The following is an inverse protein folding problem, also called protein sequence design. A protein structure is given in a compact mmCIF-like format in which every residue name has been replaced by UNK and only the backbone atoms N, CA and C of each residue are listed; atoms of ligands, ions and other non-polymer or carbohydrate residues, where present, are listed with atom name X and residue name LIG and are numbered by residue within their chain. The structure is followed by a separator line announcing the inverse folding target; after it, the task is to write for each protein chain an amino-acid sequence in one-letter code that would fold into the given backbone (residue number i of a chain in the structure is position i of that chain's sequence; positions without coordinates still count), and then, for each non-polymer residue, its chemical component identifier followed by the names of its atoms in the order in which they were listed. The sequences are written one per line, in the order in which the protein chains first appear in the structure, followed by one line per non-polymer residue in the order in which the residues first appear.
data_IF_953035689332
#
_entry.id   IF_953035689332
#
_cell.length_a   1.000
_cell.length_b   1.000
_cell.length_c   1.000
_cell.angle_alpha   90.00
_cell.angle_beta   90.00
_cell.angle_gamma   90.00
#
_symmetry.space_group_name_H-M   'P 1'
#
loop_
_entity.id
_entity.type
_entity.pdbx_description
1 polymer ?
#
# COMPACT_ATOMS: atom_id res chain seq x y z
N UNK A 1 25.98 -28.77 -13.34
CA UNK A 1 25.47 -29.54 -14.39
C UNK A 1 24.16 -30.15 -13.96
N UNK A 2 22.95 -29.44 -14.17
CA UNK A 2 21.49 -30.22 -13.86
C UNK A 2 20.96 -30.22 -14.97
N UNK A 3 20.82 -31.31 -15.75
CA UNK A 3 19.73 -31.05 -17.17
C UNK A 3 17.92 -31.09 -16.62
N UNK A 4 17.62 -29.65 -17.52
CA UNK A 4 16.41 -29.24 -17.36
C UNK A 4 15.37 -30.45 -18.33
N UNK A 5 14.28 -31.24 -17.84
CA UNK A 5 13.59 -31.79 -18.98
C UNK A 5 12.15 -31.42 -18.99
N UNK A 6 11.93 -30.71 -19.99
CA UNK A 6 11.04 -29.97 -20.43
C UNK A 6 10.04 -31.07 -21.35
N UNK A 7 8.99 -31.29 -20.32
CA UNK A 7 7.73 -32.31 -20.75
C UNK A 7 7.00 -31.62 -21.76
N UNK A 8 7.02 -32.16 -22.96
CA UNK A 8 5.98 -31.33 -23.86
C UNK A 8 4.46 -32.19 -23.33
N UNK A 9 3.12 -31.79 -23.22
CA UNK A 9 1.96 -31.94 -23.50
C UNK A 9 1.29 -31.79 -24.80
N UNK A 10 1.07 -33.02 -25.35
CA UNK A 10 0.01 -33.04 -26.78
C UNK A 10 -1.55 -33.18 -26.79
N UNK A 11 -2.19 -32.00 -27.02
CA UNK A 11 -3.63 -32.23 -27.05
C UNK A 11 -4.00 -33.09 -28.16
N UNK A 12 -4.87 -34.14 -27.47
CA UNK A 12 -5.44 -34.58 -28.65
C UNK A 12 -7.07 -34.35 -28.73
N UNK A 13 -7.08 -33.89 -30.10
CA UNK A 13 -8.92 -33.49 -30.36
C UNK A 13 -9.91 -34.28 -30.79
N UNK A 14 -11.15 -35.03 -30.22
CA UNK A 14 -11.41 -36.07 -30.69
C UNK A 14 -12.81 -35.65 -31.07
N UNK A 15 -13.28 -35.76 -32.71
CA UNK A 15 -14.46 -35.18 -32.73
C UNK A 15 -14.99 -36.10 -33.25
N UNK A 16 -16.35 -35.86 -32.80
CA UNK A 16 -17.24 -36.94 -32.76
C UNK A 16 -18.22 -36.34 -33.61
N UNK A 17 -18.47 -37.39 -35.26
CA UNK A 17 -19.44 -36.88 -36.09
C UNK A 17 -20.95 -37.40 -35.38
N UNK A 18 -22.09 -37.01 -35.46
CA UNK A 18 -23.39 -37.38 -35.39
C UNK A 18 -24.38 -36.86 -36.55
N UNK A 19 -24.19 -38.06 -37.69
CA UNK A 19 -25.67 -37.89 -38.99
C UNK A 19 -26.59 -38.21 -38.02
N UNK A 20 -27.42 -37.31 -38.19
CA UNK A 20 -28.65 -37.65 -38.78
C UNK A 20 -30.01 -37.37 -39.28
N UNK A 21 -30.42 -38.79 -40.03
CA UNK A 21 -31.06 -38.79 -40.86
C UNK A 21 -32.97 -37.91 -41.09
N UNK A 22 -33.06 -36.72 -41.58
CA UNK A 22 -34.62 -36.45 -41.31
C UNK A 22 -35.15 -36.73 -42.66
N UNK A 23 -36.34 -37.10 -42.41
CA UNK A 23 -37.05 -37.13 -43.68
C UNK A 23 -38.78 -35.69 -43.48
N UNK A 24 -38.00 -35.82 -45.41
CA UNK A 24 -38.72 -34.49 -46.21
C UNK A 24 -39.91 -34.57 -46.40
N UNK A 25 -40.38 -33.39 -45.71
CA UNK A 25 -42.33 -32.99 -46.44
C UNK A 25 -42.53 -31.79 -47.41
N UNK A 26 -43.20 -31.71 -48.65
CA UNK A 26 -43.00 -31.18 -49.15
C UNK A 26 -43.66 -29.50 -49.35
N UNK A 27 -42.94 -28.74 -49.82
CA UNK A 27 -43.13 -26.77 -49.74
C UNK A 27 -44.46 -26.42 -50.04
N UNK A 28 -44.73 -25.29 -48.65
CA UNK A 28 -45.89 -24.16 -49.11
C UNK A 28 -45.00 -22.85 -49.40
N UNK A 29 -44.88 -21.62 -50.22
CA UNK A 29 -44.04 -20.86 -50.49
C UNK A 29 -44.38 -19.84 -49.08
N UNK A 30 -43.47 -19.67 -48.28
CA UNK A 30 -43.21 -18.98 -47.35
C UNK A 30 -42.46 -17.50 -47.98
N UNK A 31 -43.78 -16.26 -47.94
CA UNK A 31 -43.16 -14.95 -48.58
C UNK A 31 -41.97 -14.77 -47.73
N UNK A 32 -41.06 -13.84 -48.24
CA UNK A 32 -39.62 -13.13 -47.81
C UNK A 32 -40.15 -12.28 -47.18
N UNK A 33 -40.56 -11.89 -45.75
CA UNK A 33 -40.14 -10.60 -45.24
C UNK A 33 -39.13 -10.21 -45.46
N UNK A 34 -38.81 -9.06 -46.24
CA UNK A 34 -37.86 -8.29 -46.18
C UNK A 34 -37.17 -8.15 -44.90
N UNK A 35 -35.92 -8.29 -44.17
CA UNK A 35 -35.45 -8.08 -42.96
C UNK A 35 -35.07 -6.44 -42.86
N UNK A 36 -35.29 -5.33 -42.30
CA UNK A 36 -34.52 -4.23 -42.45
C UNK A 36 -32.99 -4.76 -41.94
N UNK A 37 -31.77 -4.02 -42.15
CA UNK A 37 -30.34 -4.11 -41.73
C UNK A 37 -30.32 -3.66 -40.35
N UNK A 38 -29.95 -5.08 -39.64
CA UNK A 38 -29.67 -4.53 -38.11
C UNK A 38 -28.39 -3.58 -38.75
N UNK A 39 -28.29 -2.36 -38.15
CA UNK A 39 -27.20 -1.75 -37.91
C UNK A 39 -26.84 -1.85 -36.52
N UNK A 40 -25.93 -3.13 -36.71
CA UNK A 40 -24.65 -3.25 -35.28
C UNK A 40 -24.27 -1.91 -35.26
N UNK A 41 -24.69 -1.29 -33.89
CA UNK A 41 -24.28 -0.07 -33.42
C UNK A 41 -22.50 -1.19 -33.13
N UNK A 42 -21.89 -0.42 -33.59
CA UNK A 42 -20.19 -0.67 -32.89
C UNK A 42 -20.56 -0.10 -31.47
N UNK A 43 -20.39 -0.99 -30.36
CA UNK A 43 -19.62 -0.44 -29.26
C UNK A 43 -18.85 -0.16 -29.11
N UNK A 44 -18.88 1.50 -28.73
CA UNK A 44 -17.21 2.29 -28.63
C UNK A 44 -16.67 1.72 -27.56
N UNK A 45 -15.43 1.28 -28.01
CA UNK A 45 -14.78 0.70 -26.66
C UNK A 45 -14.27 2.13 -26.43
N UNK A 46 -14.70 2.12 -25.07
CA UNK A 46 -13.97 3.60 -24.07
C UNK A 46 -12.98 2.96 -23.46
N UNK A 47 -11.98 3.16 -23.85
CA UNK A 47 -10.63 3.06 -23.37
C UNK A 47 -10.61 3.47 -22.01
N UNK A 48 -10.56 2.73 -21.05
CA UNK A 48 -10.15 3.53 -19.67
C UNK A 48 -8.60 4.28 -19.47
N UNK A 49 -9.27 4.90 -18.44
CA UNK A 49 -7.77 5.80 -18.30
C UNK A 49 -6.68 5.68 -17.70
N UNK A 50 -5.71 5.81 -18.28
CA UNK A 50 -4.25 5.35 -17.39
C UNK A 50 -4.50 5.97 -15.43
N UNK A 51 -3.83 5.34 -15.06
CA UNK A 51 -4.09 5.41 -13.58
C UNK A 51 -2.67 5.27 -13.03
N UNK A 52 -2.08 6.47 -12.06
CA UNK A 52 -0.81 5.92 -11.50
C UNK A 52 -1.15 4.99 -10.34
N UNK A 53 -0.20 4.03 -10.46
CA UNK A 53 -0.53 2.53 -9.60
C UNK A 53 -0.99 3.15 -8.47
N UNK A 54 0.00 4.02 -7.67
CA UNK A 54 0.32 4.33 -6.19
C UNK A 54 -1.28 5.26 -5.66
N UNK A 55 -1.64 6.10 -6.57
CA UNK A 55 -2.52 7.03 -6.09
C UNK A 55 -3.91 7.05 -7.09
N UNK A 56 -3.83 6.02 -7.88
CA UNK A 56 -5.08 6.62 -8.83
C UNK A 56 -4.91 7.77 -9.37
N UNK A 57 -4.90 8.67 -9.63
CA UNK A 57 -4.31 9.70 -10.50
C UNK A 57 -4.51 9.34 -12.03
N UNK A 58 -5.73 9.63 -12.52
CA UNK A 58 -5.53 9.93 -14.04
C UNK A 58 -4.13 10.84 -14.71
N UNK A 59 -3.29 9.80 -15.29
CA UNK A 59 -2.27 10.45 -15.63
C UNK A 59 -1.53 9.44 -17.50
N UNK A 60 -0.95 10.50 -17.54
CA UNK A 60 -0.08 9.82 -19.20
C UNK A 60 0.60 8.00 -18.87
N UNK A 61 0.33 7.43 -19.61
CA UNK A 61 1.26 6.32 -19.11
C UNK A 61 2.74 6.51 -19.08
N UNK A 62 3.21 7.45 -20.11
CA UNK A 62 4.64 7.52 -20.84
C UNK A 62 5.26 8.54 -19.43
N UNK A 63 4.17 8.99 -18.46
CA UNK A 63 4.75 9.76 -17.35
C UNK A 63 5.25 8.63 -16.28
N UNK A 64 4.55 7.50 -16.35
CA UNK A 64 4.91 6.44 -15.01
C UNK A 64 5.89 5.77 -15.51
N UNK A 65 7.20 6.07 -14.87
CA UNK A 65 8.41 5.70 -14.78
C UNK A 65 9.50 5.11 -14.08
N UNK A 66 9.97 4.37 -14.10
CA UNK A 66 11.60 4.21 -13.38
C UNK A 66 10.88 3.21 -12.18
N UNK A 67 11.42 3.09 -10.95
CA UNK A 67 11.28 2.34 -9.67
C UNK A 67 10.52 3.15 -8.72
N UNK A 68 9.63 2.42 -8.00
CA UNK A 68 8.92 3.27 -6.75
C UNK A 68 9.93 3.27 -5.72
N UNK A 69 10.27 4.69 -5.13
CA UNK A 69 11.46 4.60 -3.80
C UNK A 69 10.36 3.91 -2.28
N UNK A 70 11.32 3.30 -1.93
CA UNK A 70 10.47 3.09 -0.70
C UNK A 70 11.53 3.44 0.67
N UNK A 71 11.15 3.74 1.66
CA UNK A 71 12.08 4.14 2.71
C UNK A 71 11.29 3.99 4.12
N UNK A 72 12.24 2.81 5.08
CA UNK A 72 11.60 2.71 6.58
C UNK A 72 11.71 4.22 6.90
N UNK A 73 10.61 5.08 7.27
CA UNK A 73 10.94 6.37 8.37
C UNK A 73 10.65 6.08 9.86
N UNK A 74 11.26 6.77 11.04
CA UNK A 74 10.83 6.74 11.90
C UNK A 74 9.87 7.45 12.65
N UNK A 75 9.36 7.38 13.32
CA UNK A 75 8.37 8.21 14.12
C UNK A 75 8.66 8.75 15.07
N UNK A 76 9.70 8.85 15.49
CA UNK A 76 10.17 9.16 16.84
C UNK A 76 10.87 10.78 16.44
N UNK A 77 11.46 10.53 15.31
CA UNK A 77 11.81 11.46 14.93
C UNK A 77 11.23 12.71 14.35
N UNK A 78 11.66 13.71 14.24
CA UNK A 78 10.15 14.76 13.96
C UNK A 78 11.05 16.48 13.58
N UNK A 79 10.98 17.19 12.90
CA UNK A 79 9.87 16.91 11.50
C UNK A 79 10.05 15.60 10.76
N UNK A 80 8.99 15.19 10.47
CA UNK A 80 9.52 14.15 9.29
C UNK A 80 10.01 15.30 7.61
N UNK A 81 10.94 13.83 7.50
CA UNK A 81 11.81 14.89 5.97
C UNK A 81 10.89 14.08 4.77
N UNK A 82 10.36 15.42 4.00
CA UNK A 82 9.21 15.01 3.10
C UNK A 82 8.03 13.83 2.85
N UNK A 83 7.94 13.44 3.90
CA UNK A 83 6.66 12.24 4.05
C UNK A 83 4.90 12.60 3.96
N UNK A 84 5.07 14.31 3.90
CA UNK A 84 3.99 14.91 3.03
C UNK A 84 3.47 14.51 1.61
N UNK A 85 5.15 13.83 1.06
CA UNK A 85 5.33 14.00 -0.68
C UNK A 85 4.81 12.30 -1.25
N UNK A 86 4.88 11.02 -0.06
CA UNK A 86 4.77 10.32 -0.33
C UNK A 86 2.97 9.74 -0.80
N UNK A 87 3.18 8.61 -1.84
CA UNK A 87 1.89 8.63 -2.39
C UNK A 87 0.99 7.09 -1.31
N UNK A 88 1.67 6.78 -0.79
CA UNK A 88 1.51 5.65 0.12
C UNK A 88 2.40 5.10 1.90
N UNK A 89 1.79 5.89 2.75
CA UNK A 89 2.44 5.48 3.79
C UNK A 89 2.09 4.23 4.87
N UNK A 90 2.80 3.32 4.93
CA UNK A 90 1.98 2.23 6.09
C UNK A 90 2.76 2.77 7.38
N UNK A 91 1.97 2.17 8.39
CA UNK A 91 1.92 2.47 10.05
C UNK A 91 2.03 0.76 10.25
N UNK A 92 3.33 0.64 10.92
CA UNK A 92 3.32 -0.78 11.38
C UNK A 92 4.00 -1.04 13.05
N UNK A 93 3.83 -1.75 13.74
CA UNK A 93 4.48 -2.13 15.03
C UNK A 93 5.86 -2.57 14.70
N UNK A 94 6.47 -1.74 15.93
CA UNK A 94 7.89 -1.99 16.08
C UNK A 94 8.10 -2.83 17.41
N UNK A 95 9.56 -3.25 17.81
CA UNK A 95 9.26 -3.53 18.87
C UNK A 95 9.34 -2.49 20.01
N UNK A 96 9.37 -2.66 21.52
CA UNK A 96 8.99 -0.99 22.37
C UNK A 96 8.11 -0.38 22.55
N UNK A 97 6.95 -0.93 22.41
CA UNK A 97 5.95 -0.17 22.13
C UNK A 97 5.91 1.09 21.59
N UNK A 98 6.43 1.05 20.16
CA UNK A 98 6.49 2.13 19.11
C UNK A 98 5.65 1.56 17.98
N UNK A 99 5.61 2.23 16.95
CA UNK A 99 5.26 2.29 15.57
C UNK A 99 6.71 2.65 14.24
N UNK A 100 6.58 2.69 13.39
CA UNK A 100 7.27 3.12 12.26
C UNK A 100 6.27 3.62 10.88
N UNK A 101 6.64 4.05 10.15
CA UNK A 101 6.33 3.99 8.32
C UNK A 101 7.11 3.49 7.85
N UNK A 102 6.24 2.51 6.59
CA UNK A 102 7.32 2.54 5.13
C UNK A 102 6.34 3.83 4.57
N UNK A 103 7.19 4.52 3.74
CA UNK A 103 6.66 5.21 2.93
C UNK A 103 7.01 4.67 1.78
N UNK A 104 6.28 5.19 0.48
CA UNK A 104 6.48 5.10 -0.63
C UNK A 104 6.61 7.01 -1.37
N UNK A 105 7.20 6.22 -2.87
CA UNK A 105 7.32 7.80 -3.40
C UNK A 105 7.24 7.46 -4.55
N UNK A 106 6.41 7.47 -6.06
CA UNK A 106 6.54 7.78 -6.99
C UNK A 106 6.02 8.35 -8.28
N UNK A 107 4.67 9.00 -7.48
CA UNK A 107 4.51 10.72 -8.37
C UNK A 107 5.15 11.73 -8.03
N UNK A 108 5.91 11.94 -7.02
CA UNK A 108 7.00 13.23 -6.78
C UNK A 108 7.59 12.37 -5.64
N UNK A 109 9.01 12.24 -6.12
CA UNK A 109 10.11 11.86 -5.72
C UNK A 109 10.95 12.65 -5.22
N UNK A 110 10.77 13.31 -4.20
CA UNK A 110 11.75 14.18 -3.89
C UNK A 110 13.13 13.93 -3.63
N UNK A 111 13.88 14.77 -3.55
CA UNK A 111 15.70 14.65 -3.67
C UNK A 111 16.09 13.91 -2.44
N UNK A 112 15.65 14.27 -1.07
CA UNK A 112 16.06 13.51 0.18
C UNK A 112 15.04 12.68 0.77
N UNK A 113 14.53 11.86 1.39
CA UNK A 113 13.55 11.36 2.63
C UNK A 113 14.15 10.77 3.52
N UNK A 114 13.50 11.28 5.02
CA UNK A 114 14.14 10.78 6.08
C UNK A 114 13.25 10.71 7.47
N UNK A 115 13.37 10.90 8.59
CA UNK A 115 14.91 9.73 9.20
C UNK A 115 14.27 8.27 8.43
N UNK A 116 15.46 7.55 8.28
CA UNK A 116 15.57 6.68 7.45
C UNK A 116 16.08 5.51 8.69
N UNK A 117 15.44 4.47 9.28
CA UNK A 117 15.72 3.55 10.38
C UNK A 117 15.65 2.18 9.81
N UNK A 118 16.13 0.94 10.28
CA UNK A 118 16.12 -0.22 10.30
C UNK A 118 14.82 -0.70 9.57
N UNK A 119 14.68 -1.83 8.95
CA UNK A 119 13.48 -2.57 8.45
C UNK A 119 13.09 -3.42 9.23
N UNK A 120 12.60 -4.57 9.06
CA UNK A 120 11.60 -5.33 9.99
C UNK A 120 10.71 -6.54 9.02
N UNK A 121 10.63 -7.68 9.22
CA UNK A 121 10.90 -8.84 8.55
C UNK A 121 9.63 -8.51 7.59
N UNK A 122 8.33 -7.70 8.05
CA UNK A 122 6.94 -7.56 7.11
C UNK A 122 6.91 -6.62 6.33
N UNK A 123 8.73 -5.73 6.01
CA UNK A 123 8.25 -4.37 5.17
C UNK A 123 8.40 -5.69 3.56
N UNK A 124 9.46 -6.27 3.89
CA UNK A 124 9.59 -7.25 2.40
C UNK A 124 8.21 -7.52 1.69
N UNK A 125 7.33 -8.03 2.37
CA UNK A 125 5.89 -8.99 1.87
C UNK A 125 5.54 -7.42 0.84
N UNK A 126 5.70 -6.05 1.95
CA UNK A 126 5.15 -4.66 1.49
C UNK A 126 6.22 -4.37 -0.32
N UNK A 127 7.43 -4.48 0.36
CA UNK A 127 8.29 -4.06 -1.28
C UNK A 127 7.96 -5.24 -2.44
N UNK A 128 8.05 -6.35 -1.83
CA UNK A 128 7.86 -7.57 -3.07
C UNK A 128 6.72 -7.21 -4.08
N UNK A 129 5.57 -6.91 -3.94
CA UNK A 129 4.58 -6.89 -5.02
C UNK A 129 5.35 -5.38 -6.51
N UNK A 130 5.60 -4.80 -5.83
CA UNK A 130 6.12 -3.56 -6.09
C UNK A 130 7.66 -3.17 -6.76
N UNK A 131 8.22 -4.41 -6.49
CA UNK A 131 9.87 -4.63 -6.90
C UNK A 131 11.05 -3.17 -7.04
N UNK A 132 10.13 -2.54 -6.02
CA UNK A 132 10.64 -1.37 -6.04
C UNK A 132 12.12 -1.20 -4.87
N UNK A 133 12.53 0.17 -4.93
CA UNK A 133 13.89 -0.03 -3.63
C UNK A 133 13.29 0.60 -2.67
N UNK A 134 14.21 -0.38 -1.48
CA UNK A 134 13.82 -0.34 -0.30
C UNK A 134 14.73 0.31 0.49
N UNK A 135 14.76 1.64 1.20
CA UNK A 135 16.25 2.11 2.06
C UNK A 135 15.88 1.81 3.12
N UNK A 136 16.98 1.25 3.89
CA UNK A 136 17.14 1.18 5.54
C UNK A 136 18.34 1.64 5.95
N UNK A 137 18.43 2.30 7.27
CA UNK A 137 19.29 2.61 7.64
C UNK A 137 20.06 0.77 8.29
N UNK A 138 19.59 -0.23 7.90
CA UNK A 138 20.06 -1.22 8.82
C UNK A 138 18.81 -2.54 8.97
N UNK A 139 19.32 -3.10 9.55
CA UNK A 139 18.45 -4.52 9.92
C UNK A 139 18.90 -5.38 11.00
N UNK A 140 17.96 -5.93 11.80
CA UNK A 140 18.32 -6.89 13.05
C UNK A 140 18.94 -7.71 12.18
N UNK A 141 20.13 -8.36 13.16
CA UNK A 141 21.00 -9.34 12.73
C UNK A 141 20.15 -11.03 12.51
N UNK A 142 19.42 -11.25 13.45
CA UNK A 142 18.44 -12.19 13.27
C UNK A 142 17.32 -12.09 11.98
N UNK A 143 17.60 -11.15 11.61
CA UNK A 143 16.61 -10.49 10.29
C UNK A 143 17.54 -11.01 8.77
N UNK A 144 18.46 -10.73 9.09
CA UNK A 144 19.69 -10.99 7.83
C UNK A 144 19.52 -12.43 6.95
N UNK A 145 19.00 -13.83 7.77
CA UNK A 145 19.29 -14.85 7.08
C UNK A 145 17.83 -15.16 6.37
N UNK A 146 16.76 -14.04 6.96
CA UNK A 146 15.31 -13.96 6.38
C UNK A 146 15.18 -13.59 5.26
N UNK A 147 15.96 -12.07 5.25
CA UNK A 147 16.05 -11.44 4.01
C UNK A 147 17.20 -12.15 2.54
N UNK A 148 18.24 -13.02 3.19
CA UNK A 148 18.84 -13.81 2.52
C UNK A 148 17.81 -14.31 1.35
N UNK A 149 16.97 -15.34 2.22
CA UNK A 149 16.38 -16.25 1.40
C UNK A 149 14.95 -15.80 0.70
N UNK A 150 14.51 -14.34 1.32
CA UNK A 150 13.51 -13.89 0.27
C UNK A 150 14.27 -13.59 -0.87
N UNK A 151 15.38 -13.03 -1.05
CA UNK A 151 16.41 -12.21 -1.77
C UNK A 151 16.45 -13.39 -3.14
N UNK A 152 17.00 -14.68 -2.55
CA UNK A 152 16.98 -15.47 -3.75
C UNK A 152 16.07 -16.03 -3.92
N UNK A 153 14.95 -16.27 -3.47
CA UNK A 153 13.56 -16.41 -4.19
C UNK A 153 13.08 -15.35 -4.94
N UNK A 154 13.43 -14.09 -5.39
CA UNK A 154 12.92 -13.02 -5.95
C UNK A 154 12.12 -12.42 -5.70
N UNK A 155 11.92 -12.75 -4.20
CA UNK A 155 11.26 -11.59 -3.71
C UNK A 155 11.55 -9.74 -3.54
N UNK A 156 12.22 -9.84 -3.57
CA UNK A 156 13.08 -8.38 -2.95
C UNK A 156 14.70 -8.76 -3.59
N UNK A 157 14.34 -7.72 -4.50
CA UNK A 157 16.09 -7.43 -4.88
C UNK A 157 16.83 -6.25 -4.73
N UNK A 158 16.15 -4.94 -4.05
CA UNK A 158 16.38 -4.00 -4.01
C UNK A 158 16.64 -3.69 -2.93
N UNK A 159 16.89 -3.99 -1.42
CA UNK A 159 17.46 -3.18 -0.15
C UNK A 159 18.45 -2.53 0.04
N UNK A 160 18.39 -1.59 -0.17
CA UNK A 160 19.64 -0.78 0.27
C UNK A 160 20.06 -0.23 2.19
N UNK A 161 20.95 -0.78 1.94
CA UNK A 161 21.43 -0.58 3.57
C UNK A 161 22.87 0.32 3.63
N UNK A 162 22.28 1.18 4.22
CA UNK A 162 23.34 2.70 4.43
C UNK A 162 25.14 2.06 4.95
N UNK A 163 24.64 0.74 5.33
CA UNK A 163 26.32 0.26 5.93
C UNK A 163 27.21 -0.37 4.38
N UNK A 164 26.05 -0.64 3.26
CA UNK A 164 26.79 -1.54 2.23
C UNK A 164 27.73 -0.13 1.70
N UNK A 165 29.23 -0.42 0.99
CA UNK A 165 29.99 0.50 0.24
C UNK A 165 29.83 1.37 -0.80
N UNK A 166 28.83 0.51 -1.87
CA UNK A 166 28.14 0.70 -3.31
C UNK A 166 27.36 1.82 -3.43
N UNK A 167 26.62 2.08 -2.22
CA UNK A 167 25.17 3.26 -2.22
C UNK A 167 26.15 4.07 -0.99
N UNK A 168 26.80 4.45 -0.66
CA UNK A 168 27.31 5.81 0.24
C UNK A 168 27.10 7.09 -0.05
N UNK A 169 27.18 7.36 -1.34
CA UNK A 169 26.57 8.43 -1.88
C UNK A 169 24.89 8.92 -1.78
N UNK A 170 24.28 8.48 -1.50
CA UNK A 170 23.20 8.37 -1.30
C UNK A 170 22.94 8.37 -0.33
N UNK A 171 23.49 8.41 0.96
CA UNK A 171 23.63 8.90 1.91
C UNK A 171 24.33 9.37 2.77
N UNK A 172 23.43 10.70 3.80
CA UNK A 172 23.58 11.33 4.82
C UNK A 172 23.16 11.22 6.20
N UNK A 173 24.38 11.74 6.94
CA UNK A 173 23.74 12.05 8.43
C UNK A 173 24.15 13.30 8.74
N UNK A 174 22.96 13.73 9.40
CA UNK A 174 22.57 15.01 9.58
C UNK A 174 22.74 15.31 11.15
N UNK A 175 22.84 14.71 11.75
CA UNK A 175 23.33 14.91 13.31
C UNK A 175 24.20 14.48 13.37
N UNK A 176 25.53 14.54 13.94
CA UNK A 176 26.72 13.64 14.38
C UNK A 176 26.55 13.34 16.04
N UNK A 177 25.34 14.26 16.95
CA UNK A 177 25.60 14.34 17.77
C UNK A 177 24.27 12.92 18.25
N UNK A 178 23.34 12.27 17.54
CA UNK A 178 22.54 11.28 17.66
C UNK A 178 23.50 10.14 17.18
N UNK A 179 22.52 9.04 18.07
CA UNK A 179 23.32 7.81 18.05
C UNK A 179 22.85 7.63 15.76
N UNK A 180 23.87 7.47 15.18
CA UNK A 180 23.62 7.08 13.78
C UNK A 180 22.33 6.73 13.19
N UNK A 181 21.61 5.88 13.47
CA UNK A 181 20.40 5.25 12.97
C UNK A 181 19.84 6.02 13.19
N UNK A 182 19.48 7.36 14.17
CA UNK A 182 18.26 8.26 14.00
C UNK A 182 18.07 9.83 13.47
N UNK A 183 19.42 9.36 12.54
CA UNK A 183 19.87 10.99 12.01
C UNK A 183 20.09 10.57 10.39
N UNK A 184 19.47 9.51 10.16
CA UNK A 184 19.96 9.06 8.74
C UNK A 184 18.64 9.40 7.41
N UNK A 185 19.54 10.60 6.29
CA UNK A 185 18.42 10.48 4.93
C UNK A 185 18.96 10.01 3.97
N UNK A 186 18.43 9.53 3.14
CA UNK A 186 18.58 9.04 1.74
C UNK A 186 18.01 10.10 0.95
N UNK A 187 19.41 9.78 -0.69
CA UNK A 187 18.84 10.43 -1.64
C UNK A 187 17.86 9.87 -2.29
N UNK A 188 16.49 10.04 -2.43
CA UNK A 188 15.52 9.30 -2.96
C UNK A 188 15.72 9.57 -4.46
N UNK A 189 15.59 10.93 -5.06
CA UNK A 189 15.49 11.27 -6.46
C UNK A 189 16.64 10.60 -7.46
N UNK A 190 18.06 10.84 -6.75
CA UNK A 190 19.24 10.53 -7.34
C UNK A 190 19.05 8.89 -7.36
N UNK A 191 18.40 8.22 -6.34
CA UNK A 191 18.87 6.45 -6.80
C UNK A 191 17.34 5.95 -7.51
N UNK A 192 16.93 6.93 -8.00
CA UNK A 192 15.40 6.14 -8.91
C UNK A 192 16.40 6.82 -10.23
N UNK A 193 16.57 7.80 -10.25
CA UNK A 193 17.63 8.47 -12.10
C UNK A 193 18.43 7.07 -12.02
N UNK A 194 19.37 6.57 -11.02
CA UNK A 194 20.24 5.64 -10.90
C UNK A 194 19.75 4.51 -11.27
N UNK A 195 18.86 4.21 -11.38
CA UNK A 195 17.79 3.32 -11.92
C UNK A 195 16.57 3.08 -12.69
N UNK A 196 16.70 4.03 -12.95
CA UNK A 196 15.25 4.64 -14.16
C UNK A 196 15.06 3.26 -14.90
N UNK A 197 15.59 2.49 -15.17
CA UNK A 197 15.62 0.95 -16.17
C UNK A 197 15.09 -0.16 -15.63
N UNK A 198 14.22 0.36 -14.42
CA UNK A 198 13.68 -1.00 -13.75
C UNK A 198 12.19 -0.52 -13.35
N UNK A 199 11.25 -1.25 -13.37
CA UNK A 199 9.44 -1.48 -14.11
C UNK A 199 8.87 -0.13 -13.10
N UNK A 200 8.00 0.53 -13.04
CA UNK A 200 7.53 1.26 -12.35
C UNK A 200 6.39 0.44 -11.16
N UNK A 201 6.21 0.83 -10.38
CA UNK A 201 5.35 -0.34 -9.29
C UNK A 201 3.73 -0.99 -9.97
N UNK A 202 3.61 -2.17 -9.37
CA UNK A 202 1.92 -2.34 -10.08
C UNK A 202 1.19 -1.73 -9.45
N UNK A 203 -0.12 -1.95 -9.27
CA UNK A 203 -1.45 -0.69 -8.97
C UNK A 203 -1.49 -1.72 -7.74
N UNK A 204 -1.29 -0.64 -6.54
CA UNK A 204 -1.48 -1.21 -5.09
C UNK A 204 -2.70 -1.23 -4.63
N UNK A 205 -4.03 -0.67 -5.13
CA UNK A 205 -5.37 -0.49 -4.76
C UNK A 205 -6.26 -0.50 -6.25
N UNK A 206 -7.78 -0.83 -5.50
CA UNK A 206 -8.95 -0.70 -6.68
C UNK A 206 -8.67 0.51 -6.91
N UNK A 207 -8.76 1.75 -7.91
CA UNK A 207 -9.54 2.95 -7.53
C UNK A 207 -10.99 3.13 -8.49
N UNK A 208 -11.68 4.47 -7.63
CA UNK A 208 -12.35 5.26 -8.21
C UNK A 208 -12.62 6.21 -9.43
N UNK A 209 -13.32 6.82 -9.90
CA UNK A 209 -12.84 7.93 -10.64
C UNK A 209 -12.90 9.25 -10.24
N UNK A 210 -13.50 9.64 -8.69
CA UNK A 210 -13.48 10.66 -7.69
C UNK A 210 -13.77 9.89 -6.06
N UNK A 211 -13.55 10.87 -5.66
CA UNK A 211 -13.85 10.69 -4.14
C UNK A 211 -15.19 10.21 -3.86
N UNK A 212 -16.16 10.84 -4.38
CA UNK A 212 -18.09 10.76 -4.55
C UNK A 212 -18.10 9.35 -5.13
N UNK A 213 -16.84 8.56 -5.58
CA UNK A 213 -17.81 7.57 -6.85
C UNK A 213 -17.02 6.41 -5.75
N UNK A 214 -15.79 6.51 -4.54
CA UNK A 214 -14.86 5.63 -3.77
C UNK A 214 -16.19 4.92 -3.20
N UNK A 215 -15.73 3.62 -2.79
CA UNK A 215 -16.76 2.95 -1.60
C UNK A 215 -17.14 3.45 -0.36
N UNK A 216 -16.60 4.23 0.50
CA UNK A 216 -16.50 4.55 1.36
C UNK A 216 -17.44 6.05 1.22
N UNK A 217 -16.97 6.79 0.78
CA UNK A 217 -18.18 7.85 -0.04
C UNK A 217 -19.26 7.37 -0.12
N UNK A 218 -19.54 6.33 -0.72
CA UNK A 218 -20.89 5.97 -1.09
C UNK A 218 -21.27 5.16 0.01
N UNK A 219 -21.06 4.25 0.72
CA UNK A 219 -21.49 3.36 1.42
C UNK A 219 -21.40 3.40 2.80
N UNK A 220 -20.55 4.63 3.37
CA UNK A 220 -19.82 4.85 4.64
C UNK A 220 -20.84 5.47 5.67
N UNK A 221 -20.51 5.74 7.12
CA UNK A 221 -21.19 6.77 7.90
C UNK A 221 -20.18 7.86 7.84
N UNK A 222 -20.79 9.12 7.90
CA UNK A 222 -20.26 10.50 8.06
C UNK A 222 -18.90 10.51 9.49
N UNK A 223 -18.03 11.01 9.50
CA UNK A 223 -17.24 10.88 10.62
C UNK A 223 -16.21 12.19 10.27
N UNK A 224 -15.95 12.76 11.61
CA UNK A 224 -15.36 14.48 11.46
C UNK A 224 -13.81 13.64 11.87
N UNK A 225 -13.54 12.68 12.75
CA UNK A 225 -12.49 12.29 13.03
C UNK A 225 -12.38 10.54 12.87
N UNK A 226 -10.89 9.86 12.60
CA UNK A 226 -10.61 8.43 12.67
C UNK A 226 -9.03 8.15 13.32
N UNK A 227 -9.25 7.20 14.20
CA UNK A 227 -8.32 6.97 15.12
C UNK A 227 -7.82 5.91 15.21
N UNK A 228 -6.64 5.19 15.00
CA UNK A 228 -6.24 3.96 15.41
C UNK A 228 -5.15 3.56 16.43
N UNK A 229 -5.56 2.17 17.02
CA UNK A 229 -4.94 2.21 17.73
C UNK A 229 -4.24 0.79 18.01
N UNK A 230 -2.38 1.31 17.97
CA UNK A 230 -2.31 -0.28 17.96
C UNK A 230 -1.55 -0.71 18.85
N UNK A 231 -2.73 -0.83 19.95
CA UNK A 231 -2.62 -1.70 21.35
C UNK A 231 -3.78 -0.83 22.28
N UNK A 232 -4.50 -1.69 22.79
CA UNK A 232 -6.02 -1.33 23.75
C UNK A 232 -5.13 -0.27 24.99
N UNK A 233 -4.23 -0.83 25.59
CA UNK A 233 -3.44 0.29 26.70
C UNK A 233 -2.29 1.22 26.62
N UNK A 234 -2.16 1.52 25.59
CA UNK A 234 -1.32 2.88 25.09
C UNK A 234 -1.68 3.73 24.29
N UNK A 235 -2.23 4.70 24.79
CA UNK A 235 -2.97 5.98 24.01
C UNK A 235 -1.37 6.74 24.08
N UNK A 236 -0.37 6.67 23.37
CA UNK A 236 0.46 7.96 22.88
C UNK A 236 0.66 7.84 21.20
N UNK A 237 1.33 9.06 21.25
CA UNK A 237 1.75 9.32 19.20
C UNK A 237 2.51 7.86 18.83
N UNK A 238 3.03 7.49 19.50
CA UNK A 238 4.19 6.34 19.07
C UNK A 238 2.65 5.20 18.28
N UNK A 239 1.85 4.94 19.64
CA UNK A 239 1.35 3.90 19.40
C UNK A 239 -0.54 4.24 18.69
N UNK A 240 -0.37 5.62 18.44
CA UNK A 240 -1.93 6.02 17.71
C UNK A 240 -1.60 6.56 16.87
N UNK A 241 -2.73 6.73 15.82
CA UNK A 241 -2.84 7.66 14.63
C UNK A 241 -3.94 8.61 14.48
N UNK A 242 -4.09 9.33 15.02
CA UNK A 242 -5.14 10.43 14.85
C UNK A 242 -5.24 10.63 13.85
N UNK A 243 -6.73 11.48 13.23
CA UNK A 243 -6.76 12.40 11.66
C UNK A 243 -8.08 12.75 11.67
N UNK A 244 -8.17 13.97 11.85
CA UNK A 244 -8.96 15.02 11.29
C UNK A 244 -9.55 15.01 10.44
N UNK A 245 -11.06 14.95 9.94
CA UNK A 245 -11.63 15.51 8.33
C UNK A 245 -11.57 16.71 8.17
N UNK A 246 -10.50 16.94 7.00
CA UNK A 246 -11.01 18.31 6.52
C UNK A 246 -11.43 18.47 5.32
N UNK A 247 -12.71 18.99 5.33
CA UNK A 247 -13.71 19.19 4.37
C UNK A 247 -13.29 20.25 3.07
N UNK A 248 -12.34 21.42 3.80
CA UNK A 248 -12.15 22.12 3.04
C UNK A 248 -10.93 21.64 1.93
N UNK A 249 -10.04 20.62 2.25
CA UNK A 249 -9.38 20.25 1.42
C UNK A 249 -9.58 18.68 0.70
N UNK A 250 -10.66 17.97 1.33
CA UNK A 250 -11.15 16.63 1.22
C UNK A 250 -10.14 15.60 1.69
N UNK A 251 -9.36 15.77 2.58
CA UNK A 251 -8.26 14.94 3.26
C UNK A 251 -9.09 14.83 4.68
N UNK A 252 -8.08 13.88 4.96
CA UNK A 252 -8.11 13.47 6.43
C UNK A 252 -6.46 13.76 6.83
N UNK A 253 -6.58 15.01 7.58
CA UNK A 253 -5.57 15.41 8.32
C UNK A 253 -5.07 15.04 9.79
N UNK A 254 -3.18 14.49 9.75
CA UNK A 254 -2.94 14.08 10.90
C UNK A 254 -2.91 14.54 11.74
N UNK A 255 -2.89 14.60 13.06
CA UNK A 255 -2.59 15.24 14.60
C UNK A 255 -1.89 14.02 15.20
N UNK A 256 -1.19 14.48 16.33
CA UNK A 256 -0.58 13.80 17.74
C UNK A 256 -2.10 14.17 18.64
N UNK A 257 -1.70 13.30 19.40
CA UNK A 257 -2.73 12.58 20.39
C UNK A 257 -3.46 13.94 21.29
N UNK A 258 -2.78 15.06 21.44
CA UNK A 258 -3.01 16.46 22.18
C UNK A 258 -3.82 17.30 20.79
N UNK A 259 -4.11 16.93 19.34
CA UNK A 259 -4.52 17.68 18.74
C UNK A 259 -3.55 18.43 17.99
N UNK A 260 -2.23 18.53 17.92
CA UNK A 260 -1.26 19.95 17.28
C UNK A 260 -1.06 18.76 16.05
N UNK A 261 -1.11 19.47 14.88
CA UNK A 261 -0.69 19.00 13.19
C UNK A 261 0.33 18.43 13.56
N UNK A 262 0.53 17.07 12.56
CA UNK A 262 1.83 16.27 12.12
C UNK A 262 2.33 17.56 11.03
N UNK A 263 3.28 18.15 11.37
CA UNK A 263 4.75 18.35 10.51
C UNK A 263 5.41 17.34 9.66
N UNK A 264 5.56 17.97 7.97
CA UNK A 264 6.62 17.50 7.42
C UNK A 264 7.22 18.67 6.40
N UNK A 265 8.90 18.33 6.84
CA UNK A 265 9.26 19.67 6.06
C UNK A 265 10.26 18.91 4.85
N UNK A 266 10.68 20.14 4.02
CA UNK A 266 11.35 19.67 2.50
C UNK A 266 12.57 19.05 2.60
N UNK A 267 13.62 19.66 3.99
CA UNK A 267 15.07 19.75 4.27
C UNK A 267 15.44 19.17 5.44
N UNK A 268 16.49 18.06 5.61
CA UNK A 268 16.78 17.94 6.95
C UNK A 268 16.89 19.27 7.81
N UNK A 269 16.25 19.01 9.12
CA UNK A 269 16.39 19.99 10.39
C UNK A 269 15.76 21.01 9.29
N UNK A 270 14.63 21.43 8.79
CA UNK A 270 14.14 22.40 8.38
C UNK A 270 12.62 23.04 9.65
N UNK A 271 12.70 24.54 9.33
CA UNK A 271 12.11 24.56 10.62
C UNK A 271 10.31 23.99 10.15
N UNK A 272 9.93 23.73 11.37
CA UNK A 272 8.54 23.19 11.45
C UNK A 272 7.24 23.91 10.87
N UNK A 273 7.61 25.09 11.35
CA UNK A 273 6.41 26.54 11.07
C UNK A 273 6.21 26.98 9.65
N UNK A 274 7.37 26.23 8.49
CA UNK A 274 7.26 26.41 7.09
C UNK A 274 6.88 24.98 6.82
N UNK A 275 7.01 24.19 7.38
CA UNK A 275 6.63 22.76 6.77
C UNK A 275 4.78 22.78 6.67
N UNK A 276 4.63 21.22 5.99
CA UNK A 276 3.82 20.35 5.55
C UNK A 276 2.99 20.04 6.34
N UNK A 277 1.40 20.13 6.69
CA UNK A 277 0.85 19.06 7.62
C UNK A 277 0.68 17.66 7.02
N UNK A 278 0.55 16.51 7.57
CA UNK A 278 0.50 15.49 7.09
C UNK A 278 -1.35 15.28 6.58
N UNK A 279 -1.40 15.05 5.39
CA UNK A 279 -3.00 14.67 4.91
C UNK A 279 -3.16 13.72 3.95
N UNK A 280 -3.65 12.78 4.48
CA UNK A 280 -4.30 11.97 2.96
C UNK A 280 -5.65 11.70 2.80
N UNK A 281 -5.73 11.41 1.48
CA UNK A 281 -7.54 11.06 0.76
C UNK A 281 -8.09 10.04 1.40
N UNK A 282 -7.25 8.62 1.73
CA UNK A 282 -7.75 7.86 2.09
C UNK A 282 -7.06 7.41 3.20
N UNK A 283 -7.95 6.80 3.93
CA UNK A 283 -7.49 5.62 5.26
C UNK A 283 -7.72 4.26 5.39
N UNK A 284 -6.81 3.45 5.53
CA UNK A 284 -7.15 1.71 6.02
C UNK A 284 -6.19 1.19 7.00
N UNK A 285 -7.21 1.18 7.50
CA UNK A 285 -6.76 0.59 9.38
C UNK A 285 -7.16 -1.37 8.50
N UNK A 286 -6.02 -1.96 8.39
CA UNK A 286 -6.59 -3.43 8.33
C UNK A 286 -6.06 -4.48 10.30
N UNK A 287 -6.99 -4.74 10.66
CA UNK A 287 -7.06 -6.21 11.16
C UNK A 287 -6.13 -7.16 11.12
N UNK A 288 -4.81 -7.05 11.60
CA UNK A 288 -3.48 -8.45 11.08
C UNK A 288 -3.27 -9.20 12.02
N UNK A 289 -3.10 -10.71 12.27
CA UNK A 289 -2.36 -11.24 12.85
C UNK A 289 -0.96 -11.34 13.27
N UNK A 290 -0.37 -10.48 13.76
CA UNK A 290 1.15 -10.50 14.27
C UNK A 290 1.58 -11.43 14.96
N UNK A 291 2.95 -12.21 14.78
CA UNK A 291 3.46 -13.34 14.95
C UNK A 291 5.01 -12.34 15.73
N UNK A 292 5.60 -13.17 16.98
CA UNK A 292 6.72 -13.16 17.30
C UNK A 292 8.21 -13.91 16.24
N UNK A 293 8.48 -12.92 15.19
CA UNK A 293 9.93 -13.07 14.31
C UNK A 293 10.70 -12.60 15.32
N UNK A 294 11.29 -13.84 16.30
CA UNK A 294 12.57 -13.22 17.07
C UNK A 294 12.55 -12.02 17.61
N UNK A 295 11.48 -11.67 18.45
CA UNK A 295 11.46 -10.47 19.17
C UNK A 295 10.68 -9.17 18.42
N UNK A 296 10.74 -9.93 17.05
CA UNK A 296 10.29 -8.61 16.08
C UNK A 296 8.93 -9.32 15.74
N UNK A 297 7.39 -8.19 16.05
CA UNK A 297 6.41 -7.85 15.74
C UNK A 297 6.06 -8.22 13.93
N UNK A 298 5.81 -9.38 13.64
CA UNK A 298 5.36 -9.14 12.18
C UNK A 298 3.76 -9.22 11.62
N UNK A 299 3.60 -8.68 11.13
CA UNK A 299 2.26 -8.56 10.34
C UNK A 299 1.74 -10.01 9.72
N UNK A 300 0.92 -10.93 9.68
CA UNK A 300 1.03 -12.07 8.96
C UNK A 300 -0.13 -11.22 7.74
N UNK A 301 0.55 -11.17 6.20
CA UNK A 301 0.19 -10.82 5.09
C UNK A 301 -0.51 -11.13 4.31
N UNK A 302 0.67 -12.50 4.21
CA UNK A 302 0.49 -13.35 3.39
C UNK A 302 -0.40 -14.34 3.42
N UNK A 303 -1.57 -14.94 2.19
CA UNK A 303 -2.60 -15.30 2.60
C UNK A 303 -3.46 -14.95 3.69
N UNK A 304 -3.31 -13.85 4.30
CA UNK A 304 -3.88 -13.65 5.43
C UNK A 304 -5.35 -12.72 4.90
N UNK A 305 -6.25 -13.03 6.12
CA UNK A 305 -7.64 -11.95 6.07
C UNK A 305 -8.21 -11.68 7.28
N UNK A 306 -9.00 -10.90 6.70
CA UNK A 306 -9.78 -9.78 8.04
C UNK A 306 -10.49 -8.91 8.03
N UNK A 307 -10.83 -8.25 9.19
CA UNK A 307 -11.65 -6.92 8.89
C UNK A 307 -10.83 -5.69 8.65
N UNK A 308 -10.93 -4.72 7.55
CA UNK A 308 -10.29 -3.63 7.79
C UNK A 308 -11.74 -2.23 7.61
N UNK A 309 -11.03 -0.97 7.92
CA UNK A 309 -11.79 -0.30 7.91
C UNK A 309 -11.02 1.05 6.65
N UNK A 310 -12.32 1.23 5.51
CA UNK A 310 -12.05 2.41 4.86
C UNK A 310 -11.97 3.64 4.87
N UNK A 311 -11.49 4.84 5.56
CA UNK A 311 -12.15 5.97 5.24
C UNK A 311 -11.80 7.46 4.10
N UNK A 312 -13.32 7.53 3.64
CA UNK A 312 -12.44 8.95 2.34
C UNK A 312 -14.22 9.68 2.31
N UNK A 313 -13.55 11.05 1.88
CA UNK A 313 -14.60 11.69 1.54
C UNK A 313 -15.40 11.91 2.96
N UNK A 314 -14.35 12.23 3.72
CA UNK A 314 -15.32 12.22 5.50
C UNK A 314 -16.40 11.03 5.74
N UNK A 315 -16.18 9.89 5.73
CA UNK A 315 -16.86 8.84 5.73
C UNK A 315 -16.38 7.96 5.70
N UNK A 316 -16.63 6.85 6.41
CA UNK A 316 -15.83 5.14 6.91
C UNK A 316 -16.71 4.34 6.65
N UNK A 317 -16.08 3.04 6.11
CA UNK A 317 -16.51 2.08 6.24
C UNK A 317 -16.01 0.60 6.73
N UNK A 318 -16.76 -0.35 7.49
CA UNK A 318 -16.25 -1.50 7.52
C UNK A 318 -16.11 -2.52 6.31
N UNK A 319 -15.31 -3.44 6.12
CA UNK A 319 -15.02 -3.94 5.32
C UNK A 319 -13.94 -5.13 5.25
N UNK A 320 -13.78 -6.20 4.38
CA UNK A 320 -12.41 -7.26 5.01
C UNK A 320 -11.59 -6.82 3.85
N UNK A 321 -10.28 -7.65 4.22
CA UNK A 321 -9.36 -7.79 3.04
C UNK A 321 -8.69 -8.82 3.14
N UNK A 322 -7.82 -9.10 2.38
CA UNK A 322 -7.68 -10.41 1.93
C UNK A 322 -6.00 -10.62 1.68
N UNK A 323 -5.48 -10.90 1.92
CA UNK A 323 -3.87 -10.77 1.60
C UNK A 323 -3.68 -12.00 0.37
N UNK A 324 -2.47 -11.52 -0.49
CA UNK A 324 -1.90 -12.11 -1.38
C UNK A 324 -1.05 -12.77 -1.61
N UNK A 325 -0.70 -13.83 -1.94
CA UNK A 325 0.59 -14.80 -2.17
C UNK A 325 2.13 -13.94 -2.24
N UNK A 326 2.94 -14.26 -2.06
CA UNK A 326 4.43 -14.04 -1.98
C UNK A 326 4.21 -12.74 -3.69
N UNK A 327 4.75 -11.77 -4.15
CA UNK A 327 4.60 -10.70 -4.82
C UNK A 327 3.82 -10.43 -5.06
N UNK A 328 2.30 -10.52 -4.57
CA UNK A 328 0.93 -10.19 -4.72
C UNK A 328 0.38 -8.95 -3.64
N UNK A 329 -0.05 -8.30 -3.77
CA UNK A 329 -0.58 -7.02 -3.06
C UNK A 329 -1.85 -7.82 -2.19
N UNK A 330 -1.83 -7.04 -1.20
CA UNK A 330 -3.53 -7.16 -0.62
C UNK A 330 -4.62 -6.51 -1.27
N UNK A 331 -6.12 -7.38 -1.05
CA UNK A 331 -7.26 -6.58 -1.47
C UNK A 331 -8.30 -6.43 -0.24
N UNK A 332 -8.70 -5.22 -0.57
CA UNK A 332 -9.75 -4.66 -0.22
C UNK A 332 -10.92 -5.03 -0.35
N UNK A 333 -11.57 -5.98 0.34
CA UNK A 333 -13.23 -6.57 -0.60
C UNK A 333 -14.44 -6.19 0.59
N UNK A 334 -15.75 -6.68 -0.15
CA UNK A 334 -16.73 -7.11 0.72
C UNK A 334 -17.69 -7.79 0.26
N UNK A 335 -18.68 -8.32 0.39
CA UNK A 335 -19.73 -8.98 0.15
C UNK A 335 -20.15 -8.96 -1.27
N UNK A 336 -20.25 -7.46 -1.95
CA UNK A 336 -20.43 -7.44 -3.43
C UNK A 336 -19.01 -7.21 -4.29
N UNK A 337 -18.04 -7.18 -3.84
CA UNK A 337 -16.35 -7.18 -4.56
C UNK A 337 -15.53 -6.54 -4.24
N UNK A 338 -14.83 -5.98 -5.04
CA UNK A 338 -13.95 -5.29 -4.51
C UNK A 338 -14.22 -3.84 -4.37
N UNK A 339 -13.67 -2.92 -3.52
CA UNK A 339 -13.68 -2.08 -2.39
C UNK A 339 -12.58 -0.99 -3.20
N UNK A 340 -13.26 0.17 -3.64
CA UNK A 340 -12.19 0.84 -4.18
C UNK A 340 -12.10 2.22 -3.79
N UNK A 341 -11.10 2.64 -3.61
CA UNK A 341 -9.90 4.13 -3.16
C UNK A 341 -10.78 5.13 -3.87
N UNK A 342 -10.64 6.37 -3.28
CA UNK A 342 -10.32 7.56 -3.84
C UNK A 342 -8.79 7.78 -4.88
N UNK A 343 -8.99 8.55 -6.08
CA UNK A 343 -7.22 9.13 -6.48
C UNK A 343 -7.10 9.96 -5.20
N UNK A 344 -5.71 9.73 -4.79
CA UNK A 344 -5.37 10.18 -3.99
C UNK A 344 -4.42 9.74 -3.28
N UNK A 345 -3.45 10.48 -2.12
CA UNK A 345 -2.64 10.02 -0.87
C UNK A 345 -3.33 8.72 -0.08
N UNK A 346 -2.76 7.84 -0.04
CA UNK A 346 -3.40 6.77 1.04
C UNK A 346 -2.67 6.54 2.40
N UNK A 347 -3.02 6.37 3.56
CA UNK A 347 -2.48 5.97 4.75
C UNK A 347 -3.09 4.74 5.33
N UNK A 348 -2.10 3.36 5.55
CA UNK A 348 -2.47 2.22 6.17
C UNK A 348 -1.59 2.04 7.57
N UNK A 349 -3.02 1.48 8.06
CA UNK A 349 -1.91 1.14 9.66
C UNK A 349 -2.87 -0.57 9.53
N UNK A 350 -1.35 -1.45 9.96
CA UNK A 350 -1.45 -2.75 10.24
C UNK A 350 -1.92 -2.85 11.91
N UNK A 351 -2.98 -3.24 12.26
CA UNK A 351 -3.19 -2.78 13.38
C UNK A 351 -3.33 -4.35 14.24
N UNK A 352 -2.82 -4.45 15.64
CA UNK A 352 -2.66 -6.28 15.98
C UNK A 352 -3.83 -6.79 15.68
N UNK A 353 -4.58 -7.80 15.73
CA UNK A 353 -5.72 -8.66 15.82
C UNK A 353 -5.46 -9.28 17.25
N UNK A 354 -6.58 -10.12 17.63
CA UNK A 354 -6.80 -10.82 18.82
C UNK A 354 -6.02 -12.06 19.34
N UNK A 355 -5.42 -12.44 18.22
CA UNK A 355 -5.09 -13.88 18.18
C UNK A 355 -3.61 -13.54 17.92
N UNK A 356 -2.79 -12.15 17.34
CA UNK A 356 -1.98 -12.16 17.79
C UNK A 356 -0.69 -13.03 18.32
N UNK A 357 0.64 -13.57 18.40
CA UNK A 357 1.06 -14.09 19.20
C UNK A 357 2.79 -13.12 19.47
N UNK A 358 2.62 -12.17 19.08
CA UNK A 358 3.77 -11.12 19.15
C UNK A 358 3.75 -10.32 20.32
N UNK A 359 3.81 -11.03 21.62
CA UNK A 359 3.74 -10.40 22.42
C UNK A 359 5.22 -9.50 23.38
N UNK A 360 5.71 -8.75 22.54
CA UNK A 360 7.01 -8.34 23.54
C UNK A 360 6.16 -8.26 25.26
N UNK A 361 6.92 -7.69 26.05
CA UNK A 361 6.76 -7.93 27.72
C UNK A 361 5.90 -6.51 27.81
N UNK A 362 5.59 -5.22 26.84
CA UNK A 362 4.91 -4.12 27.14
C UNK A 362 3.57 -4.39 25.60
N UNK A 363 3.25 -4.83 25.10
CA UNK A 363 2.11 -5.05 24.60
C UNK A 363 0.77 -5.10 24.76
N UNK A 364 0.17 -4.68 24.93
CA UNK A 364 -1.17 -4.11 25.95
C UNK A 364 -2.23 -4.39 25.90
N UNK A 365 -2.28 -6.05 24.27
CA UNK A 365 -3.74 -6.26 23.77
C UNK A 365 -3.84 -5.84 22.15
N UNK A 366 -4.73 -6.47 21.93
CA UNK A 366 -5.54 -5.75 20.31
C UNK A 366 -5.24 -4.56 19.68
N UNK A 367 -4.89 -4.18 18.62
CA UNK A 367 -5.87 -2.95 18.02
C UNK A 367 -6.96 -2.86 17.96
N UNK A 368 -7.51 -1.85 17.44
CA UNK A 368 -8.76 -1.09 17.08
C UNK A 368 -8.78 0.25 16.41
N UNK A 369 -10.12 0.42 16.13
CA UNK A 369 -10.28 2.14 15.37
C UNK A 369 -11.12 2.51 15.84
N UNK A 370 -11.12 3.72 16.45
CA UNK A 370 -12.51 4.38 17.04
C UNK A 370 -12.66 5.99 15.77
N UNK A 371 -13.78 6.07 15.12
CA UNK A 371 -14.04 7.63 14.89
C UNK A 371 -15.14 8.36 15.51
N UNK A 372 -14.94 9.75 15.08
CA UNK A 372 -16.17 10.36 15.94
C UNK A 372 -16.98 10.69 14.83
N UNK A 373 -18.43 10.65 15.29
CA UNK A 373 -19.78 10.49 14.06
C UNK A 373 -20.25 12.36 14.23
N UNK A 374 -20.76 12.86 13.33
CA UNK A 374 -21.28 13.94 13.11
C UNK A 374 -22.68 14.20 13.49
N UNK A 375 -23.31 12.63 13.60
CA UNK A 375 -24.43 12.77 14.56
C UNK A 375 -24.34 11.33 15.14
N UNK A 376 -24.70 11.43 16.03
CA UNK A 376 -24.97 9.71 17.05
C UNK A 376 -24.83 8.40 15.94
N UNK A 377 -23.97 7.90 15.87
CA UNK A 377 -23.93 6.27 15.43
C UNK A 377 -24.32 5.60 16.34
#
# INVERSE_FOLDING_TARGET
MIRIRTRRFTALALMAGLTLAGCARPDEPIEAEESAPVVEEEAQVVEEPFRHPLTGAIVDEASVSGPVIMAKIDHQNRPYVNLHRADVVFQQLIPQNGTRFIAMWHSDVPNTVGYVRSFRPHDLYMASPTQGILASSGMFALVVPFWEQLSDAGVTQYVWDYRTADDRDLWATVDKNYAMASSVTFAAKAAQERNAALAPPVQMFDYANSIEESFAAQNGEAVSGFTTYFSESTTNDYMTAVFEWNAATNTFDKVFVNGDAVISVDEPLGDPSAGTQLAFTNLVAISVEHDDFVGQPTARLLNGKGTAWVATGGKVSKVDWEGGAVGEQFRLVDGSGTVTLAPGKTWVGFLPGEASTARTANWGGPGGVAYTCDAAC
#
